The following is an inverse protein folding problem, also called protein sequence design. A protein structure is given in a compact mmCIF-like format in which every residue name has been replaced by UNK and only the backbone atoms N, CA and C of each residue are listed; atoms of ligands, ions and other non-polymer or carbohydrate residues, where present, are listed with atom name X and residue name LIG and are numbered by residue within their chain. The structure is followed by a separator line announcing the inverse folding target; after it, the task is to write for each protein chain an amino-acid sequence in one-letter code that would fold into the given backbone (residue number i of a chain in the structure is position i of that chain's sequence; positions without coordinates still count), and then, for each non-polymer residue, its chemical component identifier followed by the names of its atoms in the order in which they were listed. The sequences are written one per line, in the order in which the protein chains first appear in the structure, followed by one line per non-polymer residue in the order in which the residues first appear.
data_IF_474768941445
#
_entry.id   IF_474768941445
#
_cell.length_a   1.000
_cell.length_b   1.000
_cell.length_c   1.000
_cell.angle_alpha   90.00
_cell.angle_beta   90.00
_cell.angle_gamma   90.00
#
_symmetry.space_group_name_H-M   'P 1'
#
loop_
_entity.id
_entity.type
_entity.pdbx_description
1 polymer ?
#
# COMPACT_ATOMS: atom_id res chain seq x y z
N UNK A 1 -31.62 -17.40 -65.88
CA UNK A 1 -31.85 -16.24 -65.38
C UNK A 1 -31.84 -16.76 -64.03
N UNK A 2 -30.48 -16.90 -63.33
CA UNK A 2 -29.95 -17.40 -62.01
C UNK A 2 -28.80 -16.07 -61.81
N UNK A 3 -28.46 -14.99 -61.98
CA UNK A 3 -28.01 -14.22 -60.85
C UNK A 3 -28.65 -13.17 -60.46
N UNK A 4 -29.50 -12.59 -60.80
CA UNK A 4 -30.46 -11.85 -59.47
C UNK A 4 -30.42 -12.28 -58.18
N UNK A 5 -30.55 -13.21 -57.78
CA UNK A 5 -30.64 -14.16 -56.73
C UNK A 5 -29.41 -14.74 -55.80
N UNK A 6 -28.20 -14.75 -56.75
CA UNK A 6 -27.03 -14.80 -55.93
C UNK A 6 -26.51 -13.30 -55.18
N UNK A 7 -27.01 -12.05 -55.73
CA UNK A 7 -26.28 -11.00 -55.62
C UNK A 7 -27.18 -10.92 -54.15
N UNK A 8 -28.64 -10.99 -54.16
CA UNK A 8 -29.45 -11.30 -52.96
C UNK A 8 -28.84 -12.26 -51.62
N UNK A 9 -28.35 -12.95 -52.18
CA UNK A 9 -27.76 -13.89 -51.45
C UNK A 9 -26.41 -13.62 -50.08
N UNK A 10 -25.63 -13.06 -51.39
CA UNK A 10 -23.75 -12.30 -50.73
C UNK A 10 -24.25 -10.72 -50.00
N UNK A 11 -25.48 -10.01 -50.38
CA UNK A 11 -25.73 -8.92 -49.70
C UNK A 11 -26.44 -9.14 -48.40
N UNK A 12 -27.27 -10.01 -47.95
CA UNK A 12 -27.91 -10.57 -47.07
C UNK A 12 -26.80 -11.41 -46.24
N UNK A 13 -25.57 -11.71 -46.41
CA UNK A 13 -24.91 -12.44 -45.60
C UNK A 13 -23.79 -11.32 -44.67
N UNK A 14 -23.67 -10.20 -45.58
CA UNK A 14 -22.77 -9.00 -45.00
C UNK A 14 -23.70 -8.04 -44.07
N UNK A 15 -25.21 -8.64 -43.71
CA UNK A 15 -25.60 -8.08 -42.83
C UNK A 15 -25.99 -9.27 -41.82
N UNK A 16 -24.89 -10.06 -41.58
CA UNK A 16 -24.72 -10.84 -40.09
C UNK A 16 -23.61 -10.74 -40.00
N UNK A 17 -22.80 -9.41 -40.08
CA UNK A 17 -21.40 -9.17 -39.85
C UNK A 17 -20.99 -8.60 -38.82
N UNK A 18 -22.53 -8.54 -38.20
CA UNK A 18 -22.15 -7.81 -36.51
C UNK A 18 -21.41 -9.18 -35.43
N UNK A 19 -20.15 -9.15 -36.46
CA UNK A 19 -18.56 -8.94 -35.21
C UNK A 19 -19.33 -8.06 -34.07
N UNK A 20 -19.13 -8.78 -32.94
CA UNK A 20 -19.27 -7.67 -31.68
C UNK A 20 -18.48 -7.19 -31.74
N UNK A 21 -18.09 -6.09 -32.11
CA UNK A 21 -16.88 -5.29 -31.79
C UNK A 21 -16.78 -5.40 -29.96
N UNK A 22 -15.95 -6.36 -29.57
CA UNK A 22 -15.34 -6.57 -28.15
C UNK A 22 -15.18 -5.57 -27.77
N UNK A 23 -15.65 -4.57 -27.43
CA UNK A 23 -14.85 -2.61 -27.01
C UNK A 23 -13.93 -3.49 -25.90
N UNK A 24 -12.70 -3.51 -26.60
CA UNK A 24 -11.33 -4.09 -25.91
C UNK A 24 -11.02 -2.95 -25.10
N UNK A 25 -10.39 -2.64 -24.01
CA UNK A 25 -9.94 -1.70 -23.17
C UNK A 25 -8.67 -0.96 -23.99
N UNK A 26 -8.69 0.47 -23.86
CA UNK A 26 -7.60 1.16 -24.22
C UNK A 26 -6.42 0.33 -23.76
N UNK A 27 -6.07 -0.06 -22.65
CA UNK A 27 -5.29 -0.75 -22.11
C UNK A 27 -4.60 -2.91 -22.20
N UNK A 28 -5.62 -3.33 -23.27
CA UNK A 28 -5.71 -3.95 -23.46
C UNK A 28 -6.61 -5.19 -22.93
N UNK A 29 -6.65 -6.73 -22.73
CA UNK A 29 -7.25 -7.74 -22.17
C UNK A 29 -6.61 -8.49 -21.24
N UNK A 30 -7.31 -8.81 -20.17
CA UNK A 30 -6.26 -10.01 -19.72
C UNK A 30 -7.64 -11.51 -19.45
N UNK A 31 -7.07 -12.57 -20.15
CA UNK A 31 -7.99 -13.41 -20.63
C UNK A 31 -9.29 -13.25 -20.58
N UNK A 32 -9.81 -12.36 -21.72
CA UNK A 32 -10.99 -12.01 -22.25
C UNK A 32 -11.68 -11.08 -21.29
N UNK A 33 -11.03 -10.23 -20.22
CA UNK A 33 -11.69 -9.27 -19.14
C UNK A 33 -10.91 -8.13 -19.66
N UNK A 34 -11.26 -7.19 -19.91
CA UNK A 34 -10.56 -5.33 -20.22
C UNK A 34 -9.74 -4.86 -19.05
N UNK A 35 -9.11 -5.42 -19.11
CA UNK A 35 -7.82 -4.62 -18.18
C UNK A 35 -7.84 -3.18 -17.64
N UNK A 36 -8.01 -2.49 -16.69
CA UNK A 36 -7.82 -1.35 -15.90
C UNK A 36 -6.64 -0.95 -15.14
N UNK A 37 -7.03 0.75 -15.43
CA UNK A 37 -5.05 1.53 -14.96
C UNK A 37 -5.82 1.52 -13.30
N UNK A 38 -4.67 1.16 -12.04
CA UNK A 38 -4.97 1.75 -10.90
C UNK A 38 -3.77 3.06 -10.69
N UNK A 39 -5.01 3.97 -10.33
CA UNK A 39 -3.92 5.20 -9.45
C UNK A 39 -4.23 5.34 -7.90
N UNK A 40 -3.46 5.62 -7.31
CA UNK A 40 -3.39 5.83 -6.35
C UNK A 40 -2.97 6.92 -5.52
N UNK A 41 -3.55 7.60 -5.08
CA UNK A 41 -3.03 9.25 -5.06
C UNK A 41 -2.27 10.32 -6.01
N UNK A 42 -2.91 10.28 -7.11
CA UNK A 42 -2.82 10.74 -8.60
C UNK A 42 -1.64 10.26 -9.34
N UNK A 43 -1.11 8.67 -8.44
CA UNK A 43 -0.19 8.06 -9.08
C UNK A 43 -0.56 6.88 -9.65
N UNK A 44 -0.09 6.53 -11.08
CA UNK A 44 -0.17 5.40 -11.32
C UNK A 44 0.67 4.13 -10.74
N UNK A 45 -0.25 3.32 -10.13
CA UNK A 45 0.51 2.00 -9.62
C UNK A 45 0.60 0.81 -10.67
N UNK A 46 1.57 0.41 -11.74
CA UNK A 46 2.18 -0.24 -12.51
C UNK A 46 1.61 -1.62 -11.95
N UNK A 47 1.30 -3.18 -12.58
CA UNK A 47 1.80 -4.22 -12.42
C UNK A 47 2.53 -4.81 -12.66
N UNK A 48 3.32 -5.96 -11.65
CA UNK A 48 4.87 -6.38 -12.05
C UNK A 48 4.37 -7.21 -12.99
N UNK A 49 5.69 -7.50 -13.83
CA UNK A 49 5.63 -9.16 -14.85
C UNK A 49 4.91 -10.24 -13.95
N UNK A 50 4.00 -10.84 -14.37
CA UNK A 50 3.46 -12.24 -13.85
C UNK A 50 2.07 -12.03 -12.49
N UNK A 51 2.22 -10.61 -12.35
CA UNK A 51 0.91 -10.68 -11.55
C UNK A 51 -0.19 -10.41 -11.91
N UNK A 52 -1.28 -10.88 -11.80
CA UNK A 52 -2.47 -10.87 -12.60
C UNK A 52 -2.82 -8.96 -12.11
N UNK A 53 -3.00 -8.53 -13.70
CA UNK A 53 -3.23 -6.86 -13.59
C UNK A 53 -4.95 -6.94 -13.20
N UNK A 54 -4.91 -5.34 -12.93
CA UNK A 54 -6.52 -5.31 -12.84
C UNK A 54 -7.10 -5.33 -14.24
N UNK A 55 -8.77 -6.03 -13.65
CA UNK A 55 -9.69 -5.86 -14.82
C UNK A 55 -11.37 -6.08 -14.66
N UNK A 56 -12.20 -5.57 -15.71
CA UNK A 56 -13.35 -5.58 -15.09
C UNK A 56 -14.10 -6.92 -15.65
N UNK A 57 -14.78 -7.68 -14.30
CA UNK A 57 -15.63 -8.33 -14.43
C UNK A 57 -16.67 -8.30 -14.24
N UNK A 58 -17.71 -8.68 -15.46
CA UNK A 58 -19.43 -7.85 -14.88
C UNK A 58 -19.84 -6.67 -14.42
N UNK A 59 -19.05 -6.13 -14.90
CA UNK A 59 -18.85 -4.59 -14.67
C UNK A 59 -18.21 -4.07 -13.61
N UNK A 60 -17.60 -4.46 -12.65
CA UNK A 60 -16.77 -4.47 -11.69
C UNK A 60 -15.60 -4.56 -11.93
N UNK A 61 -14.54 -3.52 -11.15
CA UNK A 61 -12.99 -3.81 -11.43
C UNK A 61 -12.58 -4.51 -10.53
N UNK A 62 -11.77 -5.86 -10.63
CA UNK A 62 -10.86 -6.62 -10.30
C UNK A 62 -9.91 -6.37 -9.66
N UNK A 63 -9.48 -6.04 -8.61
CA UNK A 63 -7.95 -5.92 -8.08
C UNK A 63 -7.15 -6.98 -7.43
N UNK A 64 -5.53 -6.99 -7.55
CA UNK A 64 -5.21 -7.76 -6.73
C UNK A 64 -5.19 -7.70 -5.56
N UNK A 65 -6.14 -7.79 -4.10
CA UNK A 65 -5.68 -7.64 -3.08
C UNK A 65 -4.88 -7.25 -2.26
N UNK A 66 -3.40 -7.67 -2.80
CA UNK A 66 -1.86 -7.61 -2.03
C UNK A 66 -1.03 -6.01 -3.36
N UNK A 67 -1.70 -5.61 -4.16
CA UNK A 67 -1.17 -4.25 -4.40
C UNK A 67 -1.89 -3.29 -3.77
N UNK A 68 -3.57 -3.66 -3.39
CA UNK A 68 -4.13 -2.38 -2.81
C UNK A 68 -3.46 -2.58 -1.15
N UNK A 69 -2.81 -3.93 -0.63
CA UNK A 69 -2.64 -4.12 0.60
C UNK A 69 -1.27 -2.97 1.11
N UNK A 70 0.03 -2.77 0.08
CA UNK A 70 0.72 -1.06 0.46
C UNK A 70 0.18 -0.49 0.42
N UNK A 71 -1.12 0.01 -0.37
CA UNK A 71 -1.32 1.45 -0.24
C UNK A 71 -2.47 1.55 0.52
N UNK A 72 -3.41 0.37 0.95
CA UNK A 72 -4.26 0.71 2.17
C UNK A 72 -3.58 1.29 3.38
N UNK A 73 -2.54 0.78 3.64
CA UNK A 73 -1.60 0.67 4.70
C UNK A 73 -2.52 -0.61 5.70
N UNK A 74 -2.43 -1.61 5.32
CA UNK A 74 -3.05 -2.84 5.49
C UNK A 74 -2.30 -4.18 5.70
N UNK A 75 -2.98 -5.28 6.56
CA UNK A 75 -2.20 -6.62 6.50
C UNK A 75 -2.74 -7.17 5.75
N UNK A 76 -2.95 -7.99 5.20
CA UNK A 76 -3.55 -8.64 3.85
C UNK A 76 -2.98 -10.35 4.25
N UNK A 77 -3.86 -11.15 4.61
CA UNK A 77 -3.41 -13.09 4.44
C UNK A 77 -4.10 -13.51 3.60
N UNK A 78 -3.74 -14.78 2.80
CA UNK A 78 -3.87 -15.37 2.26
C UNK A 78 -4.14 -16.50 2.86
N UNK A 79 -5.53 -17.56 2.86
CA UNK A 79 -5.32 -18.64 3.61
C UNK A 79 -6.14 -19.87 2.53
N UNK A 80 -4.97 -20.11 1.79
CA UNK A 80 -5.09 -20.98 0.49
C UNK A 80 -6.32 -22.38 0.84
N UNK A 81 -6.55 -22.71 2.17
CA UNK A 81 -7.26 -24.17 2.19
C UNK A 81 -8.44 -23.85 2.63
N UNK A 82 -8.74 -22.45 3.41
CA UNK A 82 -10.10 -21.88 3.21
C UNK A 82 -10.71 -20.94 1.86
N UNK A 83 -9.69 -20.44 1.00
CA UNK A 83 -10.10 -19.87 0.03
C UNK A 83 -10.39 -18.09 0.41
N UNK A 84 -9.95 -17.98 1.88
CA UNK A 84 -10.42 -16.59 1.96
C UNK A 84 -8.83 -15.97 2.61
N UNK A 85 -9.56 -14.26 1.92
CA UNK A 85 -8.58 -13.57 1.90
C UNK A 85 -9.29 -12.38 3.39
N UNK A 86 -8.06 -12.40 4.51
CA UNK A 86 -8.08 -11.75 5.77
C UNK A 86 -7.32 -10.39 5.17
N UNK A 87 -8.38 -9.47 5.98
CA UNK A 87 -7.45 -7.90 5.86
C UNK A 87 -7.82 -7.36 7.20
N UNK A 88 -6.64 -7.10 7.56
CA UNK A 88 -6.55 -6.26 8.67
C UNK A 88 -5.88 -4.91 8.84
N UNK A 89 -6.39 -3.92 8.75
CA UNK A 89 -6.22 -2.41 9.17
C UNK A 89 -6.54 -2.21 10.76
N UNK A 90 -4.70 -2.19 11.41
CA UNK A 90 -5.10 -1.54 12.93
C UNK A 90 -4.79 0.40 12.34
N UNK A 91 -5.40 0.91 13.74
CA UNK A 91 -5.42 2.43 13.77
C UNK A 91 -4.06 2.39 13.97
N UNK A 92 -2.83 3.50 13.13
CA UNK A 92 -1.73 3.54 13.90
C UNK A 92 -1.28 5.20 13.74
N UNK A 93 -1.89 5.39 14.77
CA UNK A 93 -1.14 7.13 14.33
C UNK A 93 0.31 7.42 15.02
N UNK A 94 1.04 8.30 14.46
CA UNK A 94 2.30 8.57 14.73
C UNK A 94 2.77 10.04 15.12
N UNK A 95 3.07 10.74 15.88
CA UNK A 95 3.63 12.18 15.85
C UNK A 95 4.79 12.38 16.35
N UNK A 96 6.05 13.18 16.19
CA UNK A 96 7.03 13.64 16.85
C UNK A 96 7.45 14.44 17.66
N UNK A 97 7.88 14.39 18.88
CA UNK A 97 8.18 15.76 19.74
C UNK A 97 10.06 15.79 19.63
N UNK A 98 10.33 17.11 19.82
CA UNK A 98 11.49 17.07 20.68
C UNK A 98 12.46 17.07 21.36
N UNK A 99 11.67 16.87 22.37
CA UNK A 99 11.86 16.89 23.85
C UNK A 99 10.76 16.52 24.67
N UNK A 100 10.62 15.66 25.18
CA UNK A 100 9.72 14.29 26.21
C UNK A 100 9.65 14.24 27.44
N UNK A 101 9.21 14.63 28.18
CA UNK A 101 9.31 14.13 29.84
C UNK A 101 8.90 13.19 30.02
N UNK A 102 9.61 12.00 31.61
CA UNK A 102 9.35 10.71 31.66
C UNK A 102 7.73 10.30 31.92
N UNK A 103 6.91 11.50 32.21
CA UNK A 103 5.76 11.24 31.96
C UNK A 103 4.71 11.24 31.06
N UNK A 104 5.89 10.98 29.66
CA UNK A 104 4.99 11.42 28.44
C UNK A 104 5.10 12.82 28.01
N UNK A 105 4.63 14.02 28.43
CA UNK A 105 4.42 15.44 28.55
C UNK A 105 5.72 15.88 27.47
N UNK A 106 4.68 16.59 26.56
CA UNK A 106 5.72 17.27 25.07
C UNK A 106 6.14 18.61 25.94
N UNK A 107 7.84 18.31 26.25
CA UNK A 107 8.15 19.67 26.46
C UNK A 107 8.90 20.81 25.29
N UNK A 108 9.05 19.86 24.36
CA UNK A 108 9.63 20.62 23.45
C UNK A 108 8.77 20.23 21.64
N UNK A 109 7.53 20.85 21.29
CA UNK A 109 7.51 20.44 19.88
C UNK A 109 8.36 19.69 18.76
N UNK A 110 8.22 19.29 18.03
CA UNK A 110 9.05 19.04 16.59
C UNK A 110 9.34 20.06 15.36
N UNK A 111 10.24 20.94 15.25
CA UNK A 111 9.90 22.12 14.21
C UNK A 111 10.43 21.39 13.22
N UNK A 112 10.86 22.54 12.24
CA UNK A 112 11.48 22.62 10.71
C UNK A 112 12.65 22.00 10.98
N UNK A 113 12.88 21.20 10.16
CA UNK A 113 14.39 20.57 9.72
C UNK A 113 14.71 20.74 8.61
N UNK A 114 16.14 21.55 8.91
CA UNK A 114 17.04 21.78 7.99
C UNK A 114 18.19 20.52 7.09
N UNK A 115 18.64 20.60 5.89
CA UNK A 115 19.73 19.83 5.21
C UNK A 115 20.57 20.08 6.52
N UNK A 116 21.53 18.96 7.09
CA UNK A 116 23.11 18.60 7.83
C UNK A 116 22.23 18.48 9.39
N UNK A 117 21.15 18.99 9.40
CA UNK A 117 20.58 18.74 10.87
C UNK A 117 21.22 17.42 11.29
N UNK A 118 21.39 17.16 12.64
CA UNK A 118 21.17 16.18 13.40
C UNK A 118 20.65 16.32 14.79
N UNK A 119 19.65 15.91 14.78
CA UNK A 119 17.99 16.02 15.74
C UNK A 119 18.31 14.61 16.59
N UNK A 120 17.90 14.85 18.10
CA UNK A 120 17.28 13.96 18.83
C UNK A 120 16.25 14.51 19.10
N UNK A 121 15.21 13.37 18.96
CA UNK A 121 13.73 13.17 18.59
C UNK A 121 13.11 11.89 19.44
N UNK A 122 11.91 11.80 19.64
CA UNK A 122 10.96 11.12 20.17
C UNK A 122 10.09 11.11 18.51
N UNK A 123 9.84 9.28 18.30
CA UNK A 123 8.14 9.20 17.45
C UNK A 123 7.73 8.41 18.68
N UNK A 124 6.35 8.94 18.54
CA UNK A 124 5.19 8.08 19.44
C UNK A 124 4.38 8.12 18.61
N UNK A 125 4.38 6.07 18.62
CA UNK A 125 3.25 5.33 17.72
C UNK A 125 2.15 4.94 18.89
N UNK A 126 1.05 5.42 18.32
CA UNK A 126 0.02 4.95 19.32
C UNK A 126 -1.06 3.83 18.04
N UNK A 127 -1.22 2.70 18.61
CA UNK A 127 -1.96 1.90 18.02
C UNK A 127 -2.81 1.21 18.23
N UNK A 128 -4.15 1.07 17.45
CA UNK A 128 -5.77 0.63 18.57
C UNK A 128 -6.08 -0.66 17.16
N UNK A 129 -7.19 -0.85 17.82
CA UNK A 129 -7.62 -2.10 16.61
C UNK A 129 -7.13 -3.10 16.24
N UNK A 130 -5.96 -3.21 17.14
CA UNK A 130 -5.13 -4.56 16.39
C UNK A 130 -5.59 -5.91 16.69
N UNK A 131 -6.47 -6.12 15.78
CA UNK A 131 -7.47 -7.77 15.94
C UNK A 131 -6.93 -8.93 15.70
N UNK A 132 -5.57 -8.72 15.02
CA UNK A 132 -4.95 -9.76 14.91
C UNK A 132 -3.44 -9.79 15.47
N UNK A 133 -3.34 -11.27 15.97
CA UNK A 133 -1.61 -11.13 17.02
C UNK A 133 -0.69 -11.02 16.08
N UNK A 134 0.64 -10.52 16.58
CA UNK A 134 1.63 -10.19 15.56
C UNK A 134 2.61 -10.29 16.22
N UNK A 135 3.64 -11.19 15.53
CA UNK A 135 5.32 -11.57 16.17
C UNK A 135 6.12 -9.96 16.60
N UNK A 136 5.83 -9.19 16.21
CA UNK A 136 6.75 -8.07 16.43
C UNK A 136 6.17 -6.77 15.28
N UNK A 137 6.75 -5.40 15.35
CA UNK A 137 6.59 -4.26 15.05
C UNK A 137 7.82 -3.46 14.81
N UNK A 138 8.19 -2.63 14.06
CA UNK A 138 8.62 -1.51 14.48
C UNK A 138 9.06 -0.36 13.73
N UNK A 139 9.51 0.61 13.85
CA UNK A 139 9.38 1.83 13.56
C UNK A 139 10.89 1.88 12.90
N UNK A 140 10.36 2.67 11.47
CA UNK A 140 12.17 2.79 10.87
C UNK A 140 11.86 4.25 10.30
N UNK A 141 13.29 4.99 10.05
CA UNK A 141 13.37 6.29 9.19
C UNK A 141 13.98 6.01 8.02
N UNK A 142 12.97 6.20 6.68
CA UNK A 142 14.03 6.33 5.58
C UNK A 142 13.96 7.76 4.79
N UNK A 143 15.28 7.68 4.38
CA UNK A 143 15.51 9.23 4.10
C UNK A 143 15.21 8.98 2.06
N UNK A 144 14.99 10.10 1.69
CA UNK A 144 14.78 10.68 0.37
C UNK A 144 15.23 9.75 -0.73
N UNK A 145 15.85 8.90 -0.75
CA UNK A 145 16.84 8.22 -1.41
C UNK A 145 16.00 6.66 -1.05
N UNK A 146 15.24 6.41 0.10
CA UNK A 146 14.66 5.69 0.20
C UNK A 146 15.53 4.69 1.41
N UNK A 147 16.78 4.94 1.72
CA UNK A 147 17.73 3.81 2.51
C UNK A 147 17.15 3.98 3.68
N UNK A 148 17.23 3.17 4.48
CA UNK A 148 16.89 2.93 6.06
C UNK A 148 17.74 3.71 6.83
N UNK A 149 17.68 4.89 7.50
CA UNK A 149 18.62 5.53 8.42
C UNK A 149 18.35 5.42 9.83
N UNK A 150 17.45 5.16 10.11
CA UNK A 150 17.44 4.53 11.80
C UNK A 150 16.32 3.63 11.95
N UNK A 151 16.40 2.62 12.92
CA UNK A 151 15.29 1.22 13.13
C UNK A 151 14.94 1.25 14.64
N UNK A 152 14.27 0.75 15.42
CA UNK A 152 13.93 0.34 16.28
C UNK A 152 12.79 -0.91 16.23
N UNK A 153 12.63 -1.93 16.66
CA UNK A 153 12.26 -2.95 16.37
C UNK A 153 11.92 -3.72 18.17
N UNK A 154 10.45 -4.33 17.91
CA UNK A 154 10.14 -4.98 19.32
C UNK A 154 9.26 -5.85 19.18
N UNK A 155 9.82 -7.25 19.37
CA UNK A 155 9.06 -8.92 20.01
C UNK A 155 7.47 -8.34 20.81
N UNK A 156 6.88 -8.84 20.50
CA UNK A 156 5.14 -8.53 20.67
C UNK A 156 4.80 -9.69 21.30
N UNK A 157 4.86 -10.40 22.63
CA UNK A 157 4.31 -11.63 23.54
C UNK A 157 2.75 -11.53 23.84
N UNK A 158 2.02 -12.51 23.17
CA UNK A 158 0.76 -12.22 23.47
C UNK A 158 -0.37 -11.17 22.33
N UNK A 159 -1.30 -11.47 22.65
CA UNK A 159 -1.99 -10.39 21.77
C UNK A 159 -2.49 -8.79 22.22
N UNK A 160 -1.98 -7.63 21.66
CA UNK A 160 -2.04 -6.76 22.41
C UNK A 160 -2.91 -5.92 21.03
N UNK A 161 -4.42 -5.68 21.45
CA UNK A 161 -5.36 -4.84 20.90
C UNK A 161 -4.57 -3.26 20.84
N UNK A 162 -4.90 -2.65 21.77
CA UNK A 162 -4.14 -1.24 21.92
C UNK A 162 -2.87 -0.85 22.50
N UNK A 163 -1.66 -0.41 22.28
CA UNK A 163 -0.45 -0.13 22.81
C UNK A 163 0.03 1.40 22.64
N UNK A 164 1.05 2.01 22.99
CA UNK A 164 1.71 3.05 22.83
C UNK A 164 3.08 2.98 23.06
N UNK A 165 3.97 3.22 21.77
CA UNK A 165 5.67 3.35 22.14
C UNK A 165 5.64 4.84 21.78
N UNK A 166 6.78 5.18 22.93
CA UNK A 166 7.80 6.70 22.48
C UNK A 166 9.13 6.04 22.14
N UNK A 167 9.98 6.19 21.07
CA UNK A 167 11.05 5.44 20.79
C UNK A 167 12.03 7.16 20.75
N UNK A 168 13.03 7.36 21.26
CA UNK A 168 14.05 8.47 20.34
C UNK A 168 14.61 7.70 20.25
N UNK A 169 14.88 8.51 18.59
CA UNK A 169 15.90 8.51 17.55
C UNK A 169 16.71 9.65 17.70
N UNK A 170 17.92 9.18 16.65
CA UNK A 170 18.74 10.46 16.55
C UNK A 170 19.28 10.34 15.29
N UNK A 171 18.70 11.15 14.31
CA UNK A 171 19.06 11.00 12.48
C UNK A 171 19.81 12.23 12.16
N UNK A 172 20.66 12.38 11.40
CA UNK A 172 21.15 13.00 10.56
C UNK A 172 20.33 13.17 9.45
N UNK A 173 19.86 14.54 9.11
CA UNK A 173 18.92 14.77 7.96
C UNK A 173 19.77 15.29 6.71
N UNK A 174 20.85 14.58 5.85
CA UNK A 174 21.66 14.62 5.20
C UNK A 174 21.69 15.42 3.70
N UNK A 175 19.92 14.50 3.51
CA UNK A 175 19.44 14.87 1.90
C UNK A 175 17.93 16.01 2.66
N UNK A 176 18.58 17.01 1.29
CA UNK A 176 16.67 18.10 1.74
C UNK A 176 15.87 17.00 0.90
N UNK A 177 14.51 17.21 1.01
CA UNK A 177 13.65 15.89 0.90
C UNK A 177 12.18 15.58 2.04
N UNK A 178 11.79 14.58 1.49
CA UNK A 178 10.75 13.73 2.43
C UNK A 178 11.37 12.85 3.29
N UNK A 179 11.97 12.47 4.49
CA UNK A 179 12.11 11.76 5.24
C UNK A 179 10.32 11.24 5.62
N UNK A 180 10.56 9.69 5.90
CA UNK A 180 9.69 8.44 6.10
C UNK A 180 9.72 8.09 7.21
N UNK A 181 9.13 8.48 8.16
CA UNK A 181 9.13 7.59 9.46
C UNK A 181 7.94 6.48 8.87
N UNK A 182 8.06 5.00 9.12
CA UNK A 182 7.51 3.89 8.99
C UNK A 182 6.84 3.24 9.79
N UNK A 183 5.87 2.84 10.35
CA UNK A 183 5.39 1.89 11.00
C UNK A 183 5.23 0.59 10.36
N UNK A 184 5.86 -0.54 10.60
CA UNK A 184 5.52 -1.88 10.24
C UNK A 184 5.46 -2.81 11.12
N UNK A 185 4.57 -3.85 10.92
CA UNK A 185 4.20 -4.88 11.35
C UNK A 185 4.48 -6.60 11.06
N UNK A 186 4.80 -7.17 11.78
CA UNK A 186 5.50 -8.89 10.93
C UNK A 186 4.51 -9.44 11.82
N UNK A 187 2.97 -10.38 11.22
CA UNK A 187 2.15 -11.37 12.18
C UNK A 187 2.86 -12.44 12.43
N UNK A 188 3.88 -13.05 11.91
CA UNK A 188 4.49 -14.35 12.45
C UNK A 188 5.86 -14.25 11.86
N UNK A 189 6.61 -15.07 12.56
CA UNK A 189 8.14 -15.60 12.14
C UNK A 189 8.50 -15.87 10.53
N UNK A 190 7.32 -15.80 10.17
CA UNK A 190 7.59 -16.85 8.88
C UNK A 190 6.98 -15.50 7.54
N UNK A 191 6.61 -14.36 8.04
CA UNK A 191 6.11 -13.51 7.24
C UNK A 191 7.24 -12.25 6.98
N UNK A 192 6.94 -11.62 6.20
CA UNK A 192 7.99 -10.59 5.89
C UNK A 192 6.89 -9.27 6.89
N UNK A 193 8.09 -8.16 7.13
CA UNK A 193 7.01 -7.02 7.61
C UNK A 193 6.34 -5.88 6.68
N UNK A 194 5.22 -5.68 6.89
CA UNK A 194 3.99 -4.84 6.23
C UNK A 194 3.97 -3.54 6.64
N UNK A 195 4.39 -2.74 5.89
CA UNK A 195 4.47 -0.80 6.38
C UNK A 195 2.33 -0.87 6.95
N UNK A 196 1.88 -0.17 7.80
CA UNK A 196 0.72 0.16 8.32
C UNK A 196 0.39 1.39 8.32
N UNK A 197 1.68 2.49 8.43
CA UNK A 197 1.31 3.65 8.34
C UNK A 197 2.80 4.49 8.42
N UNK A 198 2.50 5.80 7.74
CA UNK A 198 3.66 6.49 7.51
C UNK A 198 3.28 7.67 7.87
N UNK A 199 4.51 8.43 8.28
CA UNK A 199 4.59 9.80 8.57
C UNK A 199 5.86 10.57 7.86
N UNK A 200 5.59 11.81 7.18
CA UNK A 200 6.64 12.71 6.43
C UNK A 200 7.55 13.29 7.70
N UNK A 201 8.77 13.87 7.35
CA UNK A 201 9.25 14.75 8.06
C UNK A 201 9.63 15.13 6.73
N UNK A 202 9.57 16.77 6.78
CA UNK A 202 10.32 17.60 5.62
C UNK A 202 11.26 18.41 6.17
N UNK A 203 12.97 17.51 5.49
CA UNK A 203 13.98 18.47 5.27
C UNK A 203 14.39 19.60 4.45
N UNK A 204 14.48 20.83 4.33
CA UNK A 204 14.17 21.50 3.45
C UNK A 204 15.81 22.50 4.02
#
# INVERSE_FOLDING_TARGET
MKVPRLLTLVLSLSLFGTAGAFASSMWGDFEGFPKVKLMINNAEKPFKDGETPAFVAKGSAVFPVRVLSESLQALVKWDDAAKTVSITKPNVHMFVAKKVNDDYSIKQPFGGVKKGDRLDFAVFAQVDSLTTPISSFKISIHAPNGEQVAVHEKAVNGQKESFWYPWPFNVTFAESGNYVVKFSIKPDERSDYTVVSEKVIASE
#
